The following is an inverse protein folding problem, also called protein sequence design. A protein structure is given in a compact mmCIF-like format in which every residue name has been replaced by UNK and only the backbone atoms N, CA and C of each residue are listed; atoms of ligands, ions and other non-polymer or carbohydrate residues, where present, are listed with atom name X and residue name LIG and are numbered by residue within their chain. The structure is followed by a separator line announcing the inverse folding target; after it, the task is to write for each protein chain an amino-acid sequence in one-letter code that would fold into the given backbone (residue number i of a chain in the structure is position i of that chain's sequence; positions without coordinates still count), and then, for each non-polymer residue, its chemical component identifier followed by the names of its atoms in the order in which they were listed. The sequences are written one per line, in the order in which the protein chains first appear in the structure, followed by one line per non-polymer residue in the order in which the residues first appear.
data_IF_876969496186
#
_entry.id   IF_876969496186
#
_cell.length_a   1.000
_cell.length_b   1.000
_cell.length_c   1.000
_cell.angle_alpha   90.00
_cell.angle_beta   90.00
_cell.angle_gamma   90.00
#
_symmetry.space_group_name_H-M   'P 1'
#
loop_
_entity.id
_entity.type
_entity.pdbx_description
1 polymer ?
#
# COMPACT_ATOMS: atom_id res chain seq x y z
N UNK A 1 -8.99 2.94 15.72
CA UNK A 1 -8.98 4.09 15.74
C UNK A 1 -8.50 4.10 13.75
N UNK A 2 -8.47 4.89 13.30
CA UNK A 2 -8.12 4.68 11.91
C UNK A 2 -7.02 5.42 11.59
N UNK A 3 -5.55 4.95 11.03
CA UNK A 3 -4.62 5.63 10.82
C UNK A 3 -4.66 6.63 9.57
N UNK A 4 -4.38 8.31 10.34
CA UNK A 4 -4.22 9.47 9.19
C UNK A 4 -3.57 8.98 8.40
N UNK A 5 -2.18 8.17 8.39
CA UNK A 5 -1.01 8.28 7.77
C UNK A 5 -1.60 7.09 6.27
N UNK A 6 -2.04 6.19 6.96
CA UNK A 6 -2.91 5.07 5.62
C UNK A 6 -3.76 5.79 4.88
N UNK A 7 -4.69 6.47 5.46
CA UNK A 7 -5.87 6.64 4.66
C UNK A 7 -5.27 8.26 4.02
N UNK A 8 -3.87 9.01 4.40
CA UNK A 8 -3.57 9.97 3.39
C UNK A 8 -2.92 9.30 2.09
N UNK A 9 -1.82 8.59 2.47
CA UNK A 9 -1.03 7.61 1.61
C UNK A 9 -2.48 7.21 0.71
N UNK A 10 -2.74 6.47 0.95
CA UNK A 10 -4.30 5.61 -0.23
C UNK A 10 -4.67 6.73 -1.12
N UNK A 11 -5.35 7.86 -0.25
CA UNK A 11 -5.61 8.82 -0.62
C UNK A 11 -4.56 9.70 -2.09
N UNK A 12 -3.33 9.74 -1.75
CA UNK A 12 -2.46 10.01 -2.65
C UNK A 12 -2.34 9.48 -3.92
N UNK A 13 -2.71 7.98 -3.91
CA UNK A 13 -2.15 6.97 -4.50
C UNK A 13 -3.62 6.74 -5.82
N UNK A 14 -5.15 7.27 -5.16
CA UNK A 14 -6.23 7.07 -5.76
C UNK A 14 -6.11 8.61 -6.33
N UNK A 15 -5.43 9.86 -5.71
CA UNK A 15 -5.35 10.98 -7.23
C UNK A 15 -4.40 10.65 -7.73
N UNK A 16 -3.47 9.86 -8.05
CA UNK A 16 -2.15 10.19 -8.96
C UNK A 16 -1.16 10.99 -8.35
N UNK A 17 -1.04 11.15 -7.33
CA UNK A 17 -0.22 12.14 -6.54
C UNK A 17 1.35 11.43 -5.95
N UNK A 18 0.52 9.75 -6.03
CA UNK A 18 1.75 8.55 -5.44
C UNK A 18 1.55 7.57 -6.16
N UNK A 19 1.68 7.44 -6.98
CA UNK A 19 1.58 6.31 -8.31
C UNK A 19 2.25 5.45 -8.27
N UNK A 20 2.14 4.29 -7.82
CA UNK A 20 3.36 3.24 -7.76
C UNK A 20 4.37 3.17 -6.49
N UNK A 21 3.59 4.11 -5.45
CA UNK A 21 4.83 3.96 -4.19
C UNK A 21 4.42 3.24 -3.17
N UNK A 22 5.45 3.01 -2.85
CA UNK A 22 5.71 1.61 -1.89
C UNK A 22 5.80 1.99 -0.19
N UNK A 23 5.84 1.23 0.79
CA UNK A 23 5.89 1.37 2.32
C UNK A 23 6.23 -0.21 2.74
N UNK A 24 7.10 -0.12 3.71
CA UNK A 24 7.60 -1.11 4.46
C UNK A 24 6.81 -1.76 5.06
N UNK A 25 6.81 -2.80 5.54
CA UNK A 25 5.74 -3.53 6.98
C UNK A 25 5.82 -2.88 8.34
N UNK A 26 7.03 -2.66 8.24
CA UNK A 26 7.59 -1.72 10.15
C UNK A 26 6.62 -0.37 10.07
N UNK A 27 6.67 0.45 8.74
CA UNK A 27 5.82 1.66 8.47
C UNK A 27 4.27 0.94 8.59
N UNK A 28 3.93 0.19 7.92
CA UNK A 28 2.93 -0.34 8.07
C UNK A 28 2.03 -0.85 9.33
N UNK A 29 2.88 -1.22 10.33
CA UNK A 29 2.39 -1.65 11.53
C UNK A 29 2.60 -0.67 12.35
N UNK A 30 3.34 0.11 12.36
CA UNK A 30 3.01 1.56 13.19
C UNK A 30 2.14 2.56 12.80
N UNK A 31 1.58 2.14 11.44
CA UNK A 31 0.60 3.68 11.23
C UNK A 31 -0.65 2.29 11.26
N UNK A 32 -1.34 1.38 12.02
CA UNK A 32 -2.44 1.10 11.73
C UNK A 32 -2.66 -0.85 11.55
N UNK A 33 -1.64 -1.36 10.44
CA UNK A 33 -1.33 -2.33 10.46
C UNK A 33 -1.70 -3.01 9.27
N UNK A 34 -1.60 -3.96 8.92
CA UNK A 34 -1.94 -4.66 7.61
C UNK A 34 -3.22 -4.90 6.96
N UNK A 35 -4.50 -5.23 8.35
CA UNK A 35 -5.74 -5.44 7.54
C UNK A 35 -5.98 -3.85 7.65
N UNK A 36 -5.52 -2.88 8.13
CA UNK A 36 -6.22 -1.39 8.00
C UNK A 36 -5.81 -0.79 6.55
N UNK A 37 -4.49 -1.34 6.08
CA UNK A 37 -4.21 -1.12 4.58
C UNK A 37 -4.90 -1.37 3.83
N UNK A 38 -5.29 -2.75 3.58
CA UNK A 38 -6.33 -3.77 2.92
C UNK A 38 -7.56 -2.44 3.02
N UNK A 39 -8.06 -2.63 4.20
CA UNK A 39 -9.76 -2.14 3.87
C UNK A 39 -9.71 -0.73 3.62
N UNK A 40 -8.23 0.15 3.79
CA UNK A 40 -8.07 1.58 3.05
C UNK A 40 -7.95 1.64 1.79
N UNK A 41 -7.00 0.54 0.90
CA UNK A 41 -7.36 0.26 -0.45
C UNK A 41 -8.22 -0.48 -0.73
N UNK A 42 -8.74 -1.27 -0.26
CA UNK A 42 -10.19 -1.78 -1.06
C UNK A 42 -11.40 -0.56 -1.23
N UNK A 43 -11.46 0.37 -0.31
CA UNK A 43 -12.19 1.43 -0.10
C UNK A 43 -12.16 2.41 -1.56
N UNK A 44 -10.83 2.58 -1.96
CA UNK A 44 -10.72 3.37 -2.86
C UNK A 44 -9.98 2.63 -3.92
N UNK A 45 -10.45 1.85 -4.25
CA UNK A 45 -10.11 0.55 -5.72
C UNK A 45 -8.72 0.66 -5.99
N UNK A 46 -7.93 0.60 -5.06
CA UNK A 46 -6.46 0.53 -5.20
C UNK A 46 -5.79 -0.40 -4.68
N UNK A 47 -5.18 -1.33 -6.17
CA UNK A 47 -4.65 -2.68 -6.16
C UNK A 47 -3.22 -2.22 -4.90
N UNK A 48 -3.47 -3.41 -4.51
CA UNK A 48 -2.52 -3.38 -3.12
C UNK A 48 -1.18 -4.86 -3.85
N UNK A 49 -0.17 -5.06 -3.53
CA UNK A 49 0.67 -5.87 -3.56
C UNK A 49 1.44 -6.28 -2.42
N UNK A 50 1.66 -7.20 -1.79
CA UNK A 50 2.83 -7.71 -0.86
C UNK A 50 4.17 -8.11 -1.83
N UNK A 51 5.18 -8.15 -1.51
CA UNK A 51 6.50 -8.17 -2.35
C UNK A 51 7.40 -8.72 -0.65
N UNK A 52 8.29 -9.22 -1.51
CA UNK A 52 9.83 -9.21 -0.86
C UNK A 52 11.10 -8.81 -1.66
N UNK A 53 11.98 -7.65 -1.14
CA UNK A 53 12.86 -7.44 -1.96
C UNK A 53 14.29 -8.47 -1.65
N UNK A 54 15.08 -8.15 -2.74
CA UNK A 54 15.95 -8.90 -2.75
C UNK A 54 16.79 -8.66 -1.21
N UNK A 55 16.61 -7.96 -0.69
CA UNK A 55 17.24 -8.46 0.68
C UNK A 55 16.61 -8.53 1.73
N UNK A 56 15.58 -9.48 1.70
CA UNK A 56 14.32 -10.20 2.46
C UNK A 56 13.80 -8.91 2.86
N UNK A 57 13.29 -7.84 2.86
CA UNK A 57 12.30 -6.77 3.40
C UNK A 57 11.06 -6.99 2.44
N UNK A 58 9.75 -6.77 3.53
CA UNK A 58 8.48 -6.75 2.97
C UNK A 58 8.24 -5.38 2.84
N UNK A 59 7.99 -5.61 1.71
CA UNK A 59 7.13 -4.11 1.14
C UNK A 59 5.66 -4.54 0.56
N UNK A 60 4.94 -3.08 0.43
CA UNK A 60 3.69 -2.89 0.05
C UNK A 60 4.02 -1.84 -0.93
N UNK A 61 3.24 -2.25 -2.09
CA UNK A 61 3.14 -1.20 -3.19
C UNK A 61 2.07 -1.17 -3.95
N UNK A 62 1.29 0.42 -3.78
CA UNK A 62 -0.08 0.48 -4.20
C UNK A 62 -0.10 1.25 -5.36
N UNK A 63 -1.13 0.57 -6.17
CA UNK A 63 -0.87 1.11 -7.35
C UNK A 63 -2.69 1.23 -7.98
N UNK A 64 -3.01 2.45 -9.07
CA UNK A 64 -4.25 2.49 -9.38
C UNK A 64 -5.18 1.46 -10.30
N UNK A 65 -3.85 1.15 -10.85
CA UNK A 65 -3.87 -0.37 -11.90
C UNK A 65 -3.60 -1.90 -11.41
N UNK A 66 -4.19 -2.75 -11.70
CA UNK A 66 -3.72 -4.15 -11.59
C UNK A 66 -2.47 -4.58 -11.33
N UNK A 67 -1.77 -5.17 -10.63
CA UNK A 67 -0.11 -5.37 -10.40
C UNK A 67 -0.31 -6.44 -11.85
N UNK A 68 1.32 -7.09 -12.72
CA UNK A 68 0.89 -7.89 -13.49
C UNK A 68 2.54 -8.31 -13.22
N UNK A 69 2.24 -9.53 -13.02
CA UNK A 69 3.71 -10.54 -12.93
C UNK A 69 3.52 -11.31 -14.70
N UNK A 70 4.80 -11.02 -14.60
CA UNK A 70 5.50 -11.37 -16.55
C UNK A 70 6.22 -12.75 -16.50
N UNK A 71 6.58 -13.14 -15.42
CA UNK A 71 7.66 -14.49 -15.20
C UNK A 71 7.15 -14.94 -13.68
#
# INVERSE_FOLDING_TARGET
MRSEKIDDWMSKVASGGATMSQRNLKWVEVNGGVAELIDAAQKRGIHLVRLTDDKGHELFAASQHPFQTLC
#
